data_IF_799503443340
#
_entry.id   IF_799503443340
#
_cell.length_a   1.000
_cell.length_b   1.000
_cell.length_c   1.000
_cell.angle_alpha   90.00
_cell.angle_beta   90.00
_cell.angle_gamma   90.00
#
_symmetry.space_group_name_H-M   'P 1'
#
loop_
_entity.id
_entity.type
_entity.pdbx_description
1 polymer ?
#
# COMPACT_ATOMS: atom_id res chain seq x y z
N UNK A 1 9.64 -12.27 5.62
CA UNK A 1 8.62 -11.65 4.89
C UNK A 1 7.65 -12.54 4.29
N UNK A 2 6.54 -13.33 4.10
CA UNK A 2 5.90 -13.99 3.29
C UNK A 2 5.20 -12.88 1.65
N UNK A 3 6.60 -13.13 1.02
CA UNK A 3 5.74 -12.38 -0.45
C UNK A 3 4.89 -13.23 -1.41
N UNK A 4 4.80 -14.53 -1.65
CA UNK A 4 4.04 -15.43 -1.85
C UNK A 4 2.47 -15.33 -1.65
N UNK A 5 1.80 -13.94 -1.25
CA UNK A 5 0.28 -13.74 -0.81
C UNK A 5 -0.03 -12.80 -1.70
N UNK A 6 0.79 -12.57 -2.71
CA UNK A 6 0.03 -11.41 -3.96
C UNK A 6 0.77 -11.46 -5.35
N UNK A 7 0.28 -11.23 -6.37
CA UNK A 7 0.93 -10.86 -7.29
C UNK A 7 1.97 -10.29 -7.84
N UNK A 8 2.80 -10.13 -8.83
CA UNK A 8 3.75 -9.96 -9.33
C UNK A 8 3.71 -7.82 -9.55
N UNK A 9 2.59 -8.09 -9.98
CA UNK A 9 2.92 -6.60 -9.96
C UNK A 9 2.10 -5.73 -9.11
N UNK A 10 0.94 -6.73 -8.24
CA UNK A 10 1.01 -6.25 -6.74
C UNK A 10 2.16 -5.64 -6.03
N UNK A 11 3.08 -6.40 -5.94
CA UNK A 11 4.65 -6.15 -5.56
C UNK A 11 4.88 -4.95 -6.05
N UNK A 12 4.99 -5.06 -7.36
CA UNK A 12 5.44 -3.53 -8.16
C UNK A 12 5.24 -2.82 -7.75
N UNK A 13 3.69 -2.67 -7.74
CA UNK A 13 2.55 -1.44 -7.43
C UNK A 13 2.94 -1.13 -6.01
N UNK A 14 3.49 -2.16 -5.43
CA UNK A 14 3.40 -1.44 -3.64
C UNK A 14 5.14 -0.55 -3.82
N UNK A 15 6.03 -1.43 -4.26
CA UNK A 15 7.15 -0.59 -4.57
C UNK A 15 7.38 0.90 -5.20
N UNK A 16 6.27 0.93 -6.69
CA UNK A 16 5.91 2.14 -7.04
C UNK A 16 5.07 3.42 -5.86
N UNK A 17 4.46 2.76 -5.28
CA UNK A 17 3.65 3.92 -3.88
C UNK A 17 4.74 4.11 -3.22
N UNK A 18 5.83 3.29 -2.83
CA UNK A 18 6.82 3.25 -2.03
C UNK A 18 7.77 4.79 -2.16
N UNK A 19 8.36 4.43 -3.68
CA UNK A 19 9.32 5.10 -4.66
C UNK A 19 8.84 7.00 -4.26
N UNK A 20 7.48 7.23 -4.52
CA UNK A 20 6.53 8.36 -4.96
C UNK A 20 6.73 9.04 -3.66
N UNK A 21 7.11 8.60 -2.40
CA UNK A 21 7.46 9.30 -1.19
C UNK A 21 6.25 9.90 -0.65
N UNK A 22 4.77 9.61 -1.52
CA UNK A 22 3.44 10.17 -0.68
C UNK A 22 2.71 9.68 0.35
N UNK A 23 3.86 8.25 1.11
CA UNK A 23 2.89 7.29 2.06
C UNK A 23 3.92 7.42 3.24
N UNK A 24 4.91 8.20 3.44
CA UNK A 24 6.62 8.03 4.17
C UNK A 24 6.25 7.77 5.13
N UNK A 25 4.63 8.93 6.14
CA UNK A 25 4.79 8.73 6.85
C UNK A 25 3.26 7.42 7.70
N UNK A 26 2.98 6.75 6.37
CA UNK A 26 1.85 5.87 6.50
C UNK A 26 3.12 4.30 6.95
N UNK A 27 1.89 3.57 7.02
CA UNK A 27 2.47 2.10 7.30
C UNK A 27 1.38 1.43 6.71
N UNK A 28 1.50 0.51 5.81
CA UNK A 28 0.53 -0.98 5.38
C UNK A 28 -0.01 -1.64 6.78
N UNK A 29 -1.39 -2.03 6.67
CA UNK A 29 -2.11 -1.97 8.05
C UNK A 29 -3.37 -3.30 7.09
N UNK A 30 -4.11 -3.67 7.66
CA UNK A 30 -5.39 -4.54 7.15
C UNK A 30 -4.66 -5.49 7.02
N UNK A 31 -6.00 -6.61 6.23
CA UNK A 31 -5.31 -8.12 5.79
C UNK A 31 -4.22 -7.90 5.26
N UNK A 32 -3.20 -7.85 4.14
CA UNK A 32 -2.09 -7.76 3.50
C UNK A 32 -1.35 -7.30 3.97
N UNK A 33 -1.36 -6.58 5.31
CA UNK A 33 -0.22 -6.83 6.41
C UNK A 33 -0.40 -7.70 6.90
N UNK A 34 -1.16 -8.26 7.54
CA UNK A 34 -1.63 -9.81 8.30
C UNK A 34 -1.13 -10.62 7.33
N UNK A 35 -1.29 -10.71 5.96
CA UNK A 35 -1.00 -11.62 4.84
C UNK A 35 0.76 -11.81 4.94
N UNK A 36 1.71 -10.37 4.49
CA UNK A 36 2.52 -10.70 4.47
C UNK A 36 3.32 -11.17 6.12
N UNK A 37 3.06 -10.79 7.16
CA UNK A 37 3.58 -10.90 8.57
C UNK A 37 3.65 -12.82 8.69
N UNK A 38 1.82 -13.40 8.47
CA UNK A 38 1.71 -14.79 8.85
C UNK A 38 1.61 -15.77 7.61
N UNK A 39 1.97 -15.27 6.28
CA UNK A 39 1.54 -16.15 4.98
C UNK A 39 0.70 -16.61 4.49
N UNK A 40 -0.68 -16.82 5.66
CA UNK A 40 -1.72 -17.10 5.70
C UNK A 40 -2.77 -17.74 4.70
N UNK A 41 -2.92 -16.63 4.05
CA UNK A 41 -3.77 -16.30 2.84
C UNK A 41 -3.24 -15.56 1.27
N UNK A 42 -3.65 -15.62 0.33
CA UNK A 42 -3.96 -14.36 -0.46
C UNK A 42 -4.50 -13.52 -0.12
N UNK A 43 -3.86 -11.93 -0.29
CA UNK A 43 -4.79 -10.98 0.18
C UNK A 43 -3.73 -9.29 -0.87
N UNK A 44 -4.56 -9.01 -1.90
CA UNK A 44 -4.21 -8.02 -2.56
C UNK A 44 -4.44 -6.04 -2.34
N UNK A 45 -5.26 -6.48 -1.18
CA UNK A 45 -6.10 -4.72 -1.00
C UNK A 45 -5.02 -4.56 -0.16
N UNK A 46 -4.35 -3.12 -0.66
CA UNK A 46 -3.52 -2.26 -0.04
C UNK A 46 -4.18 -0.93 1.36
N UNK A 47 -4.41 -1.68 2.54
CA UNK A 47 -4.39 -0.73 3.37
C UNK A 47 -3.43 0.15 3.96
N UNK A 48 -3.49 1.66 4.13
CA UNK A 48 -2.57 2.49 4.50
C UNK A 48 -3.62 3.33 5.99
N UNK A 49 -2.35 3.41 7.09
CA UNK A 49 -2.66 3.91 8.29
C UNK A 49 -1.92 4.51 8.62
N UNK A 50 -2.01 5.49 9.33
CA UNK A 50 -0.92 6.83 9.75
C UNK A 50 -1.79 7.24 11.39
N UNK A 51 -0.77 7.86 11.83
CA UNK A 51 -0.73 8.45 13.29
C UNK A 51 -0.55 9.89 12.97
N UNK A 52 -0.83 10.45 11.84
CA UNK A 52 -0.29 11.56 11.73
C UNK A 52 -1.48 12.30 11.31
N UNK A 53 -1.93 13.51 11.37
CA UNK A 53 -2.86 14.36 10.73
C UNK A 53 -2.66 14.77 9.12
N UNK A 54 -3.61 14.44 8.30
CA UNK A 54 -3.12 14.66 6.78
C UNK A 54 -4.18 15.09 5.82
N UNK A 55 -4.65 15.87 4.95
CA UNK A 55 -5.55 16.06 3.86
C UNK A 55 -5.96 14.44 2.98
N UNK A 56 -6.87 14.16 3.29
CA UNK A 56 -7.11 13.19 2.69
C UNK A 56 -7.48 13.25 1.09
N UNK A 57 -8.16 14.20 0.66
CA UNK A 57 -8.80 14.96 -0.19
C UNK A 57 -7.51 15.38 -1.71
N UNK A 58 -6.49 16.08 -0.52
CA UNK A 58 -5.39 15.96 -1.04
C UNK A 58 -4.52 15.20 -1.82
N UNK A 59 -4.17 14.33 -0.59
CA UNK A 59 -3.61 12.84 -1.15
C UNK A 59 -4.31 11.84 -1.85
N UNK A 60 -5.21 12.17 -2.24
CA UNK A 60 -6.13 11.02 -3.30
C UNK A 60 -6.08 12.30 -4.93
N UNK A 61 -6.08 13.54 -4.52
CA UNK A 61 -5.54 14.23 -5.89
C UNK A 61 -4.03 13.95 -6.70
N UNK A 62 -3.56 13.55 -5.24
CA UNK A 62 -1.75 13.25 -5.51
C UNK A 62 -1.34 12.07 -6.63
N UNK A 63 -2.21 11.29 -5.76
CA UNK A 63 -2.11 9.49 -6.46
C UNK A 63 -3.09 9.23 -7.24
N UNK A 64 -3.74 10.08 -7.83
CA UNK A 64 -4.82 10.46 -9.61
C UNK A 64 -3.93 10.72 -10.28
N UNK A 65 -2.76 11.78 -10.13
CA UNK A 65 -1.88 12.00 -10.98
C UNK A 65 -0.50 10.79 -11.46
N UNK A 66 -0.73 9.79 -10.33
CA UNK A 66 0.62 8.53 -10.81
C UNK A 66 -0.30 7.11 -11.18
N UNK A 67 -1.50 6.87 -10.92
CA UNK A 67 -2.37 6.14 -11.12
C UNK A 67 -3.30 5.82 -12.05
N UNK A 68 -2.90 5.36 -13.47
CA UNK A 68 -3.94 5.40 -14.51
C UNK A 68 -4.45 4.38 -14.34
N UNK A 69 -5.90 4.67 -14.54
CA UNK A 69 -7.21 3.38 -13.98
C UNK A 69 -7.55 2.92 -15.38
#
# INVERSE_FOLDING_TARGET
MFEDIMSAERHSFLEQLTQLGLLKDFYLAGGTAAALYLGHRWSEGLDFLTGHKFDSFQLAKKLAQYVTF
#
